data_IF_991742014437
#
_entry.id   IF_991742014437
#
_cell.length_a   1.000
_cell.length_b   1.000
_cell.length_c   1.000
_cell.angle_alpha   90.00
_cell.angle_beta   90.00
_cell.angle_gamma   90.00
#
_symmetry.space_group_name_H-M   'P 1'
#
loop_
_entity.id
_entity.type
_entity.pdbx_description
1 polymer ?
#
# COMPACT_ATOMS: atom_id res chain seq x y z
N UNK A 1 -14.84 -61.14 27.17
CA UNK A 1 -15.92 -59.31 26.88
C UNK A 1 -15.21 -57.87 27.68
N UNK A 2 -14.87 -57.24 26.70
CA UNK A 2 -14.82 -55.96 26.64
C UNK A 2 -14.99 -55.51 25.29
N UNK A 3 -15.72 -54.69 26.10
CA UNK A 3 -16.69 -53.58 24.44
C UNK A 3 -15.40 -52.84 24.33
N UNK A 4 -15.85 -52.12 23.25
CA UNK A 4 -15.24 -51.44 22.35
C UNK A 4 -16.07 -50.08 22.39
N UNK A 5 -15.38 -48.71 22.66
CA UNK A 5 -16.22 -47.34 22.72
C UNK A 5 -15.62 -46.66 21.97
N UNK A 6 -15.18 -46.29 21.03
CA UNK A 6 -15.84 -44.69 20.78
C UNK A 6 -15.06 -44.06 19.84
N UNK A 7 -14.13 -43.72 18.96
CA UNK A 7 -13.36 -42.57 18.55
C UNK A 7 -14.03 -42.41 17.48
N UNK A 8 -15.00 -40.86 18.09
CA UNK A 8 -15.65 -40.36 17.20
C UNK A 8 -16.19 -38.71 17.37
N UNK A 9 -15.27 -37.97 18.11
CA UNK A 9 -15.29 -36.94 18.00
C UNK A 9 -14.56 -35.67 17.44
N UNK A 10 -13.63 -36.04 16.68
CA UNK A 10 -12.38 -35.66 16.10
C UNK A 10 -12.54 -34.62 14.91
N UNK A 11 -13.72 -34.90 14.03
CA UNK A 11 -13.83 -34.20 12.92
C UNK A 11 -15.27 -33.82 12.55
N UNK A 12 -15.91 -33.23 13.73
CA UNK A 12 -16.63 -32.60 12.94
C UNK A 12 -17.13 -30.66 13.55
N UNK A 13 -15.57 -29.92 14.03
CA UNK A 13 -15.53 -29.12 14.18
C UNK A 13 -14.50 -28.02 13.23
N UNK A 14 -14.39 -28.78 11.50
CA UNK A 14 -13.96 -27.85 11.16
C UNK A 14 -14.51 -27.78 9.47
N UNK A 15 -15.90 -28.74 9.72
CA UNK A 15 -16.82 -28.15 8.38
C UNK A 15 -17.35 -26.66 8.09
N UNK A 16 -17.58 -26.05 9.53
CA UNK A 16 -18.55 -25.23 9.86
C UNK A 16 -17.97 -23.57 9.29
N UNK A 17 -16.60 -23.48 9.63
CA UNK A 17 -15.93 -22.20 9.43
C UNK A 17 -15.58 -21.98 8.15
N UNK A 18 -15.25 -22.89 7.18
CA UNK A 18 -15.01 -22.89 5.49
C UNK A 18 -16.14 -22.11 4.67
N UNK A 19 -17.30 -22.44 5.11
CA UNK A 19 -18.28 -21.71 4.11
C UNK A 19 -18.04 -20.01 4.00
N UNK A 20 -18.25 -19.72 5.33
CA UNK A 20 -18.34 -18.02 5.07
C UNK A 20 -17.31 -17.38 4.96
N UNK A 21 -16.06 -17.92 4.60
CA UNK A 21 -14.82 -17.49 4.04
C UNK A 21 -14.76 -17.46 2.55
N UNK A 22 -15.49 -18.36 1.66
CA UNK A 22 -15.22 -18.36 0.50
C UNK A 22 -16.13 -17.91 -0.43
N UNK A 23 -16.98 -16.61 0.33
CA UNK A 23 -17.88 -15.99 -0.33
C UNK A 23 -17.17 -14.53 -0.79
N UNK A 24 -16.42 -14.23 0.18
CA UNK A 24 -15.35 -13.00 0.27
C UNK A 24 -14.42 -12.69 -1.01
N UNK A 25 -14.90 -12.17 -2.17
CA UNK A 25 -13.40 -12.12 -3.06
C UNK A 25 -12.40 -10.99 -3.00
N UNK A 26 -10.88 -11.05 -3.20
CA UNK A 26 -10.37 -10.24 -3.02
C UNK A 26 -9.60 -9.99 -4.86
N UNK A 27 -9.78 -8.81 -4.75
CA UNK A 27 -8.72 -8.40 -6.64
C UNK A 27 -7.79 -8.05 -5.91
N UNK A 28 -6.56 -8.24 -6.30
CA UNK A 28 -5.28 -7.76 -6.19
C UNK A 28 -4.92 -7.41 -7.87
N UNK A 29 -4.31 -6.06 -7.64
CA UNK A 29 -4.53 -5.22 -8.56
C UNK A 29 -2.80 -4.74 -9.06
N UNK A 30 -2.27 -5.58 -10.15
CA UNK A 30 -0.95 -5.28 -10.23
C UNK A 30 -0.77 -4.21 -11.39
N UNK A 31 -0.02 -3.05 -11.47
CA UNK A 31 0.58 -2.27 -12.39
C UNK A 31 1.93 -2.82 -12.96
N UNK A 32 2.37 -2.76 -14.10
CA UNK A 32 3.30 -3.11 -14.42
C UNK A 32 3.93 -2.27 -15.86
N UNK A 33 5.51 -2.28 -15.67
CA UNK A 33 6.25 -1.65 -17.01
C UNK A 33 7.08 -2.46 -17.27
N UNK A 34 7.58 -2.53 -18.31
CA UNK A 34 9.06 -3.59 -18.70
C UNK A 34 9.62 -4.33 -17.62
N UNK A 35 9.11 -4.87 -17.18
CA UNK A 35 9.41 -6.02 -15.65
C UNK A 35 8.59 -7.88 -16.12
N UNK A 36 8.82 -7.91 -16.92
CA UNK A 36 8.31 -9.27 -17.41
C UNK A 36 8.55 -10.66 -16.75
N UNK A 37 9.70 -10.85 -15.84
CA UNK A 37 10.04 -11.68 -15.23
C UNK A 37 9.77 -11.82 -13.74
N UNK A 38 9.64 -10.19 -13.06
CA UNK A 38 9.43 -9.70 -11.79
C UNK A 38 8.09 -10.15 -11.69
N UNK A 39 7.43 -9.44 -12.79
CA UNK A 39 5.49 -9.78 -12.88
C UNK A 39 5.56 -11.16 -12.80
N UNK A 40 6.08 -12.09 -13.38
CA UNK A 40 6.00 -13.20 -13.86
C UNK A 40 6.09 -14.28 -12.07
N UNK A 41 6.89 -13.45 -11.24
CA UNK A 41 7.21 -14.08 -10.29
C UNK A 41 5.99 -13.58 -9.04
N UNK A 42 5.93 -11.89 -9.35
CA UNK A 42 4.85 -11.61 -8.12
C UNK A 42 3.27 -12.69 -8.33
N UNK A 43 2.49 -12.64 -9.50
CA UNK A 43 1.80 -13.26 -10.13
C UNK A 43 1.85 -14.84 -9.60
N UNK A 44 2.73 -15.53 -10.05
CA UNK A 44 2.61 -16.62 -9.47
C UNK A 44 2.54 -16.81 -7.20
N UNK A 45 3.16 -16.05 -6.73
CA UNK A 45 3.11 -15.53 -5.55
C UNK A 45 1.49 -15.36 -5.23
N UNK A 46 0.80 -14.70 -5.78
CA UNK A 46 -0.31 -14.78 -5.47
C UNK A 46 -1.65 -15.44 -5.97
N UNK A 47 -1.17 -16.72 -7.30
CA UNK A 47 -1.79 -17.64 -7.68
C UNK A 47 -1.57 -18.98 -6.53
N UNK A 48 -0.52 -18.98 -5.71
CA UNK A 48 -0.77 -20.35 -4.54
C UNK A 48 -0.46 -19.52 -3.63
N UNK A 49 -1.68 -18.54 -3.05
CA UNK A 49 -2.14 -17.90 -1.79
C UNK A 49 -3.36 -19.36 -1.62
N UNK A 50 -3.52 -19.89 -0.23
CA UNK A 50 -4.60 -20.76 0.26
C UNK A 50 -5.87 -19.57 0.73
N UNK A 51 -6.30 -19.63 -0.87
CA UNK A 51 -7.52 -18.44 -0.73
C UNK A 51 -8.20 -18.77 -1.95
N UNK A 52 -9.82 -19.61 -1.48
CA UNK A 52 -10.30 -19.95 -2.89
C UNK A 52 -10.98 -18.54 -4.05
N UNK A 53 -11.09 -17.68 -3.74
CA UNK A 53 -11.70 -16.40 -4.40
C UNK A 53 -10.57 -15.12 -4.36
N UNK A 54 -10.19 -15.45 -5.20
CA UNK A 54 -8.94 -13.69 -5.89
C UNK A 54 -9.10 -13.79 -7.41
N UNK A 55 -9.58 -12.69 -7.53
CA UNK A 55 -9.42 -12.17 -9.11
C UNK A 55 -7.84 -11.18 -9.21
N UNK A 56 -7.01 -11.53 -10.00
CA UNK A 56 -5.99 -10.42 -10.38
C UNK A 56 -6.62 -9.36 -11.82
N UNK A 57 -6.24 -8.17 -11.45
CA UNK A 57 -6.43 -6.89 -12.55
C UNK A 57 -4.84 -6.62 -12.42
N UNK A 58 -4.03 -6.84 -14.18
CA UNK A 58 -3.25 -6.63 -14.06
C UNK A 58 -3.05 -5.31 -15.15
N UNK A 59 -2.21 -4.47 -14.76
CA UNK A 59 -2.19 -3.19 -15.78
C UNK A 59 -1.35 -2.62 -16.76
N UNK A 60 -0.82 -3.31 -17.54
CA UNK A 60 0.25 -3.21 -18.66
C UNK A 60 0.55 -1.87 -19.35
N UNK A 61 1.19 -0.70 -18.84
CA UNK A 61 1.91 0.86 -18.91
C UNK A 61 2.84 0.69 -20.33
N UNK A 62 1.83 0.18 -21.37
CA UNK A 62 3.21 0.19 -22.34
C UNK A 62 4.10 -0.45 -22.91
N UNK A 63 4.52 -2.02 -22.03
CA UNK A 63 5.57 -2.63 -22.23
C UNK A 63 6.23 -3.37 -23.23
N UNK A 64 7.03 -2.80 -23.55
CA UNK A 64 7.97 -3.38 -24.93
C UNK A 64 9.39 -4.65 -24.67
N UNK A 65 8.81 -5.49 -23.49
CA UNK A 65 9.65 -6.06 -23.30
C UNK A 65 9.12 -7.96 -22.96
N UNK A 66 8.49 -8.05 -23.46
CA UNK A 66 7.83 -9.07 -24.13
C UNK A 66 7.13 -9.49 -23.16
N UNK A 67 6.32 -8.41 -21.83
CA UNK A 67 5.36 -8.64 -20.95
C UNK A 67 3.62 -8.94 -21.80
N UNK A 68 3.95 -8.21 -22.81
CA UNK A 68 2.13 -7.76 -23.79
C UNK A 68 2.04 -9.50 -24.26
N UNK A 69 3.21 -10.52 -24.87
CA UNK A 69 2.64 -11.69 -24.80
C UNK A 69 2.52 -12.42 -23.83
N UNK A 70 3.26 -12.47 -22.48
CA UNK A 70 3.36 -13.38 -21.46
C UNK A 70 1.71 -13.24 -21.15
N UNK A 71 1.34 -11.97 -20.70
CA UNK A 71 -0.09 -11.55 -20.24
C UNK A 71 -0.95 -11.91 -21.16
N UNK A 72 -1.28 -12.00 -22.81
CA UNK A 72 -2.21 -12.76 -23.42
C UNK A 72 -2.50 -13.79 -22.99
N UNK A 73 -0.74 -14.81 -22.75
CA UNK A 73 -0.85 -16.38 -22.67
C UNK A 73 -1.36 -16.89 -21.36
N UNK A 74 -0.86 -15.61 -20.12
CA UNK A 74 -1.41 -16.07 -18.53
C UNK A 74 -3.18 -15.48 -18.84
N UNK A 75 -4.01 -14.57 -19.20
CA UNK A 75 -4.75 -14.39 -19.13
C UNK A 75 -6.11 -15.67 -19.67
N UNK A 76 -5.53 -16.20 -21.04
CA UNK A 76 -6.05 -17.37 -21.53
C UNK A 76 -6.15 -18.20 -20.78
N UNK A 77 -5.09 -18.86 -19.44
CA UNK A 77 -4.99 -19.79 -18.83
C UNK A 77 -5.65 -19.81 -17.65
N UNK A 78 -5.82 -18.76 -17.16
CA UNK A 78 -6.36 -18.45 -15.96
C UNK A 78 -7.63 -17.40 -16.16
N UNK A 79 -8.85 -18.03 -16.09
CA UNK A 79 -10.08 -17.03 -16.24
C UNK A 79 -10.51 -15.76 -15.24
N UNK A 80 -9.50 -16.17 -13.94
CA UNK A 80 -9.70 -14.77 -13.07
C UNK A 80 -8.73 -13.81 -12.80
N UNK A 81 -7.70 -14.02 -14.18
CA UNK A 81 -7.11 -12.52 -14.31
C UNK A 81 -7.52 -12.18 -15.98
N UNK A 82 -7.75 -10.62 -15.39
CA UNK A 82 -8.18 -9.73 -16.20
C UNK A 82 -6.28 -8.59 -16.40
N UNK A 83 -6.51 -8.09 -18.13
CA UNK A 83 -5.53 -7.39 -18.41
C UNK A 83 -5.76 -6.49 -19.07
N UNK A 84 -5.62 -4.69 -18.24
CA UNK A 84 -5.79 -3.57 -19.25
C UNK A 84 -4.49 -3.34 -20.03
N UNK A 85 -4.96 -2.86 -20.44
CA UNK A 85 -3.47 -2.05 -21.60
C UNK A 85 -3.72 -0.77 -21.60
N UNK A 86 -2.61 0.66 -21.13
CA UNK A 86 -2.65 1.69 -21.41
C UNK A 86 -2.78 2.10 -22.85
N UNK A 87 -3.31 2.64 -23.01
CA UNK A 87 -2.95 3.60 -24.63
C UNK A 87 -0.98 4.24 -24.29
N UNK A 88 -0.42 4.70 -23.11
CA UNK A 88 0.42 5.17 -23.77
C UNK A 88 0.88 5.45 -21.88
N UNK A 89 2.08 5.54 -21.83
CA UNK A 89 2.72 5.36 -20.56
C UNK A 89 1.70 6.27 -19.31
N UNK A 90 1.67 5.76 -18.56
CA UNK A 90 1.32 6.85 -17.15
C UNK A 90 2.14 6.28 -16.24
N UNK A 91 1.71 7.69 -14.74
CA UNK A 91 2.18 6.66 -13.22
C UNK A 91 1.79 5.53 -13.14
N UNK A 92 2.27 5.19 -11.87
CA UNK A 92 2.23 3.79 -11.25
C UNK A 92 0.28 4.19 -9.90
N UNK A 93 0.21 5.51 -10.14
CA UNK A 93 -1.10 5.59 -9.64
C UNK A 93 -2.40 6.17 -9.95
N UNK A 94 -1.85 5.83 -11.49
CA UNK A 94 -2.74 5.88 -12.87
C UNK A 94 -3.52 4.49 -12.76
N UNK A 95 -2.43 3.81 -13.26
CA UNK A 95 -2.59 2.53 -13.38
C UNK A 95 -3.26 1.64 -12.11
N UNK A 96 -2.88 2.40 -10.89
CA UNK A 96 -3.28 1.09 -9.47
C UNK A 96 -5.18 2.07 -9.42
N UNK A 97 -5.53 2.73 -10.17
CA UNK A 97 -7.13 3.74 -10.41
C UNK A 97 -7.46 3.02 -11.52
N UNK A 98 -6.89 2.44 -12.56
CA UNK A 98 -7.91 1.73 -13.64
C UNK A 98 -7.73 0.36 -13.08
N UNK A 99 -7.16 -0.23 -12.51
CA UNK A 99 -7.15 -1.80 -11.50
C UNK A 99 -8.52 -1.52 -10.38
N UNK A 100 -8.70 -0.53 -9.65
CA UNK A 100 -9.13 -0.60 -8.81
C UNK A 100 -10.87 -0.41 -9.11
N UNK A 101 -10.95 0.40 -10.47
CA UNK A 101 -12.61 0.97 -10.85
C UNK A 101 -12.98 -0.62 -11.74
N UNK A 102 -11.85 -1.37 -12.12
CA UNK A 102 -11.76 -2.71 -12.79
C UNK A 102 -12.33 -4.15 -11.86
N UNK A 103 -12.05 -3.81 -10.70
CA UNK A 103 -12.07 -5.14 -9.66
C UNK A 103 -13.58 -4.80 -8.90
N UNK A 104 -13.72 -5.95 -8.52
CA UNK A 104 -15.51 -6.46 -8.05
C UNK A 104 -15.11 -6.82 -6.54
N UNK A 105 -13.98 -7.34 -6.06
CA UNK A 105 -13.77 -7.84 -4.65
C UNK A 105 -14.11 -6.52 -3.76
N UNK A 106 -14.84 -6.85 -2.20
CA UNK A 106 -14.94 -6.66 -1.32
C UNK A 106 -13.56 -6.26 -0.91
N UNK A 107 -12.55 -6.87 -0.73
CA UNK A 107 -11.42 -6.66 -0.41
C UNK A 107 -9.93 -6.27 -1.60
N UNK A 108 -9.24 -5.55 -1.36
CA UNK A 108 -8.32 -5.28 -2.22
C UNK A 108 -6.67 -4.78 -1.68
N UNK A 109 -5.70 -5.21 -2.60
CA UNK A 109 -4.56 -5.87 -2.51
C UNK A 109 -3.78 -4.33 -3.80
N UNK A 110 -3.06 -3.79 -3.53
CA UNK A 110 -1.88 -3.58 -4.11
C UNK A 110 -0.70 -4.28 -4.44
N UNK A 111 -0.34 -4.84 -5.17
CA UNK A 111 0.81 -5.35 -5.25
C UNK A 111 1.93 -4.98 -6.44
N UNK A 112 2.82 -4.31 -6.20
CA UNK A 112 4.08 -3.76 -7.19
C UNK A 112 4.40 -5.09 -7.60
N UNK A 113 4.40 -5.21 -9.07
CA UNK A 113 5.54 -6.19 -9.81
C UNK A 113 6.77 -6.84 -9.87
N UNK A 114 7.40 -6.08 -8.65
CA UNK A 114 8.59 -6.46 -8.10
C UNK A 114 8.25 -7.00 -6.48
N UNK A 115 7.43 -7.00 -6.07
CA UNK A 115 7.47 -7.64 -4.60
C UNK A 115 6.73 -8.69 -4.52
N UNK A 116 6.52 -10.08 -4.09
CA UNK A 116 6.28 -11.26 -4.41
C UNK A 116 5.56 -11.31 -2.65
N UNK A 117 4.77 -12.60 -2.12
CA UNK A 117 4.29 -13.63 -1.11
C UNK A 117 5.63 -14.66 -1.08
N UNK A 118 5.18 -14.80 0.47
CA UNK A 118 6.16 -16.08 0.38
C UNK A 118 5.56 -17.18 1.78
N UNK A 119 4.66 -16.12 2.31
CA UNK A 119 3.38 -16.80 3.28
C UNK A 119 1.96 -16.94 2.29
N UNK A 120 1.32 -18.02 1.98
CA UNK A 120 0.52 -18.41 1.18
C UNK A 120 -1.16 -18.62 1.88
N UNK A 121 -1.02 -18.39 3.29
CA UNK A 121 -2.03 -18.40 4.44
C UNK A 121 -2.47 -16.69 4.62
N UNK A 122 -1.60 -15.95 4.17
CA UNK A 122 -1.90 -14.09 4.53
C UNK A 122 -3.00 -13.77 4.05
N UNK A 123 -3.53 -13.82 2.75
CA UNK A 123 -5.12 -14.04 2.44
C UNK A 123 -5.94 -14.20 3.26
N UNK A 124 -5.78 -15.29 3.76
CA UNK A 124 -7.17 -16.24 4.41
C UNK A 124 -7.01 -15.68 5.83
N UNK A 125 -5.79 -14.93 6.43
CA UNK A 125 -6.21 -14.76 7.97
C UNK A 125 -5.94 -13.62 7.80
N UNK A 126 -5.95 -12.77 6.92
CA UNK A 126 -6.29 -11.55 6.56
C UNK A 126 -7.68 -11.35 6.60
N UNK A 127 -8.21 -12.17 5.40
CA UNK A 127 -9.78 -11.63 5.88
C UNK A 127 -10.88 -12.62 6.92
N UNK A 128 -10.37 -13.06 7.62
CA UNK A 128 -10.73 -13.85 8.61
C UNK A 128 -10.74 -12.48 9.59
N UNK A 129 -10.19 -12.28 9.67
CA UNK A 129 -9.50 -11.09 11.29
C UNK A 129 -10.26 -9.87 10.36
N UNK A 130 -10.63 -9.52 9.18
CA UNK A 130 -11.78 -8.38 9.21
C UNK A 130 -13.18 -8.86 9.75
N UNK A 131 -13.41 -10.27 9.04
CA UNK A 131 -14.50 -10.53 9.45
C UNK A 131 -15.19 -10.89 10.88
N UNK A 132 -13.87 -11.18 11.66
CA UNK A 132 -14.04 -10.72 13.13
C UNK A 132 -14.09 -9.48 13.54
N UNK A 133 -13.79 -8.33 13.15
CA UNK A 133 -13.37 -7.19 13.04
C UNK A 133 -13.83 -6.43 12.59
N UNK A 134 -14.97 -5.67 12.48
CA UNK A 134 -15.88 -5.26 10.91
C UNK A 134 -15.33 -3.73 11.01
N UNK A 135 -14.82 -3.08 11.62
CA UNK A 135 -14.40 -1.51 11.82
C UNK A 135 -12.93 -1.45 10.92
N UNK A 136 -12.18 -2.83 10.72
CA UNK A 136 -11.10 -2.37 10.16
C UNK A 136 -11.13 -2.15 8.50
N UNK A 137 -10.17 -0.96 8.51
CA UNK A 137 -9.79 -0.31 7.06
C UNK A 137 -8.96 -0.99 6.16
N UNK A 138 -8.28 -1.55 7.16
CA UNK A 138 -6.99 -2.77 6.45
C UNK A 138 -6.36 -3.55 7.76
N UNK A 139 -6.37 -4.85 7.56
CA UNK A 139 -5.26 -5.87 7.48
C UNK A 139 -3.91 -5.71 7.62
N UNK A 140 -2.78 -5.46 7.90
CA UNK A 140 -1.27 -5.55 7.49
C UNK A 140 -0.36 -6.27 8.14
N UNK A 141 0.93 -6.73 7.45
CA UNK A 141 1.66 -7.86 8.30
C UNK A 141 3.55 -6.92 7.83
N UNK A 142 4.18 -8.20 8.40
CA UNK A 142 5.70 -7.62 8.17
C UNK A 142 6.15 -8.31 6.86
N UNK A 143 7.11 -7.82 5.99
CA UNK A 143 7.80 -8.03 5.25
C UNK A 143 9.30 -8.22 5.17
N UNK A 144 10.03 -9.07 4.68
CA UNK A 144 11.23 -8.79 4.36
C UNK A 144 11.68 -7.88 3.31
N UNK A 145 12.71 -6.69 3.88
CA UNK A 145 13.39 -6.52 2.38
C UNK A 145 14.64 -6.62 2.25
N UNK A 146 14.64 -6.76 0.60
CA UNK A 146 15.51 -7.79 -0.36
C UNK A 146 16.73 -6.02 -1.10
N UNK A 147 17.49 -6.09 -0.66
CA UNK A 147 18.08 -5.03 -1.22
C UNK A 147 18.84 -5.64 -2.27
N UNK A 148 18.80 -5.70 -3.50
CA UNK A 148 19.56 -6.08 -4.50
C UNK A 148 20.53 -5.73 -4.85
N UNK A 149 21.27 -3.85 -4.89
CA UNK A 149 21.68 -3.38 -4.81
C UNK A 149 23.08 -3.69 -3.94
N UNK A 150 22.95 -3.66 -2.65
CA UNK A 150 23.75 -4.41 -1.61
C UNK A 150 23.78 -5.38 -1.34
N UNK A 151 23.16 -6.55 -2.32
CA UNK A 151 22.91 -8.26 -1.80
C UNK A 151 22.75 -8.19 -0.11
N UNK A 152 21.55 -7.74 0.35
CA UNK A 152 21.10 -7.79 1.94
C UNK A 152 19.80 -8.16 1.85
N UNK A 153 19.32 -9.03 2.83
CA UNK A 153 18.21 -9.43 3.25
C UNK A 153 17.87 -9.00 4.54
N UNK A 154 17.17 -7.91 4.73
CA UNK A 154 16.94 -7.25 6.21
C UNK A 154 15.67 -7.36 6.37
N UNK A 155 14.80 -7.39 7.94
CA UNK A 155 13.49 -7.68 8.50
C UNK A 155 13.13 -6.54 8.59
N UNK A 156 11.63 -5.98 8.25
CA UNK A 156 11.63 -4.79 8.45
C UNK A 156 9.89 -4.59 9.45
N UNK A 157 10.30 -4.95 10.53
CA UNK A 157 9.11 -5.35 11.70
C UNK A 157 7.86 -4.14 11.94
N UNK A 158 6.93 -4.40 12.13
CA UNK A 158 6.24 -3.55 12.60
C UNK A 158 6.48 -3.74 13.94
N UNK A 159 6.45 -2.36 14.83
CA UNK A 159 6.81 -2.34 16.24
C UNK A 159 5.40 -1.94 16.75
N UNK A 160 4.26 -2.53 16.46
CA UNK A 160 3.19 -2.46 16.87
C UNK A 160 2.38 -3.24 16.10
N UNK A 161 1.45 -3.98 16.97
CA UNK A 161 0.45 -5.19 17.00
C UNK A 161 -0.53 -5.47 17.01
N UNK A 162 -1.51 -5.92 16.64
CA UNK A 162 -3.17 -6.40 16.72
C UNK A 162 -3.92 -4.91 16.74
N UNK A 163 -4.96 -4.98 17.49
CA UNK A 163 -6.23 -3.43 16.60
C UNK A 163 -5.56 -2.39 17.21
N UNK A 164 -5.01 -1.11 16.39
CA UNK A 164 -4.68 -0.15 16.48
C UNK A 164 -6.02 1.17 16.23
N UNK A 165 -6.66 2.13 17.37
CA UNK A 165 -7.19 2.48 16.70
C UNK A 165 -7.03 3.87 15.78
N UNK A 166 -8.00 3.80 14.48
CA UNK A 166 -7.28 5.14 13.12
C UNK A 166 -7.06 6.26 13.72
N UNK A 167 -7.25 7.03 15.15
CA UNK A 167 -6.75 8.08 15.62
C UNK A 167 -5.51 7.96 16.19
N UNK A 168 -5.22 6.73 17.08
CA UNK A 168 -3.82 6.65 17.39
C UNK A 168 -2.86 6.53 16.39
N UNK A 169 -3.20 5.33 15.50
CA UNK A 169 -2.50 4.93 14.36
C UNK A 169 -1.68 6.46 13.77
N UNK A 170 -2.88 6.85 13.01
CA UNK A 170 -2.88 8.21 12.16
C UNK A 170 -1.82 9.42 12.91
N UNK A 171 -1.98 9.31 14.29
CA UNK A 171 -1.39 10.27 14.40
C UNK A 171 0.18 9.99 15.19
N UNK A 172 0.65 9.05 14.91
CA UNK A 172 1.67 7.65 15.66
C UNK A 172 2.88 7.72 14.05
N UNK A 173 2.06 7.64 13.04
CA UNK A 173 2.73 6.79 12.04
C UNK A 173 3.59 8.23 10.96
N UNK A 174 4.45 7.87 10.71
CA UNK A 174 5.52 6.44 10.80
C UNK A 174 6.41 7.04 11.48
N UNK A 175 6.28 7.52 12.85
CA UNK A 175 7.44 8.26 13.50
C UNK A 175 7.49 7.12 14.95
N UNK A 176 6.34 7.22 15.38
CA UNK A 176 6.75 6.37 16.51
C UNK A 176 6.03 4.70 16.09
N UNK A 177 5.14 4.67 15.37
CA UNK A 177 4.48 3.47 15.09
C UNK A 177 5.05 3.55 13.26
N UNK A 178 5.52 1.90 12.68
CA UNK A 178 5.95 1.85 11.56
C UNK A 178 4.51 1.62 10.87
N UNK A 179 4.26 1.75 9.56
CA UNK A 179 3.26 1.63 8.75
C UNK A 179 3.86 0.28 8.10
N UNK A 180 2.82 -0.56 7.41
CA UNK A 180 3.38 -1.43 6.79
C UNK A 180 4.28 -1.02 5.69
N UNK A 181 5.23 -1.75 5.12
CA UNK A 181 6.47 -1.63 4.78
C UNK A 181 5.72 -0.50 3.17
N UNK A 182 4.97 -1.99 2.58
CA UNK A 182 4.11 -1.42 1.11
C UNK A 182 2.92 -1.47 0.91
N UNK A 183 1.99 -1.44 0.07
CA UNK A 183 0.61 -1.98 0.37
C UNK A 183 0.62 -3.12 -0.06
N UNK A 184 0.88 -4.01 -0.91
CA UNK A 184 1.08 -5.27 -0.55
C UNK A 184 1.12 -6.22 0.10
N UNK A 185 1.72 -6.07 1.28
CA UNK A 185 1.47 -6.48 2.86
C UNK A 185 0.37 -6.23 3.67
N UNK A 186 -0.87 -5.40 2.96
CA UNK A 186 -1.92 -5.31 3.56
C UNK A 186 -3.38 -5.55 2.60
N UNK A 187 -4.14 -6.01 3.00
CA UNK A 187 -5.58 -6.19 2.92
C UNK A 187 -6.32 -4.98 3.41
N UNK A 188 -6.83 -4.77 1.96
CA UNK A 188 -7.81 -2.97 2.42
C UNK A 188 -9.33 -4.03 1.86
N UNK A 189 -9.85 -3.22 3.02
CA UNK A 189 -11.73 -3.10 2.82
C UNK A 189 -11.76 -2.20 2.05
N UNK A 190 -12.71 -2.71 0.93
CA UNK A 190 -12.96 -1.73 -0.13
C UNK A 190 -13.83 -0.63 -0.39
N UNK A 191 -15.31 -0.44 1.01
CA UNK A 191 -16.14 -0.08 1.44
C UNK A 191 -15.80 0.98 1.66
N UNK A 192 -14.48 1.17 2.71
CA UNK A 192 -13.76 1.86 3.06
C UNK A 192 -12.69 2.50 2.51
N UNK A 193 -12.19 2.19 1.10
CA UNK A 193 -11.43 3.22 0.14
C UNK A 193 -12.84 4.06 -0.67
N UNK A 194 -13.77 3.30 -0.62
CA UNK A 194 -14.73 3.76 -1.65
C UNK A 194 -15.29 5.26 -0.98
N UNK A 195 -15.57 5.21 0.64
CA UNK A 195 -16.07 6.13 1.63
C UNK A 195 -14.99 7.38 1.25
N UNK A 196 -13.67 6.78 1.59
CA UNK A 196 -12.88 8.00 1.15
C UNK A 196 -12.47 8.61 -0.41
N UNK A 197 -13.16 8.07 -1.04
CA UNK A 197 -13.33 8.85 -2.62
C UNK A 197 -12.12 7.98 -3.20
N UNK A 198 -11.41 7.26 -3.22
CA UNK A 198 -9.89 6.00 -2.86
C UNK A 198 -10.30 6.11 -4.88
N UNK A 199 -11.08 6.30 -5.51
CA UNK A 199 -10.66 6.09 -7.29
C UNK A 199 -10.65 7.83 -7.61
N UNK A 200 -10.97 8.97 -6.65
CA UNK A 200 -10.81 10.56 -6.80
C UNK A 200 -9.30 11.00 -6.51
N UNK A 201 -8.61 10.10 -5.89
CA UNK A 201 -7.08 10.56 -5.21
C UNK A 201 -6.12 10.88 -6.22
N UNK A 202 -5.88 12.23 -5.70
CA UNK A 202 -4.59 12.69 -7.07
C UNK A 202 -3.76 12.79 -6.25
N UNK A 203 -3.75 11.50 -5.26
CA UNK A 203 -2.21 11.08 -4.90
C UNK A 203 -2.17 9.51 -4.37
N UNK A 204 -2.09 8.49 -5.45
CA UNK A 204 -1.82 7.16 -4.63
C UNK A 204 -0.90 6.29 -4.59
N UNK A 205 0.31 6.98 -3.71
CA UNK A 205 1.22 6.12 -3.09
C UNK A 205 0.77 5.19 -1.93
N UNK A 206 1.68 4.16 -1.40
CA UNK A 206 1.43 3.75 -0.20
C UNK A 206 1.01 4.46 0.75
N UNK A 207 1.71 5.84 1.34
CA UNK A 207 1.72 6.82 2.41
C UNK A 207 0.64 7.29 2.19
N UNK A 208 -0.35 7.34 0.93
CA UNK A 208 -1.44 8.45 0.96
C UNK A 208 -3.05 7.65 1.31
N UNK A 209 -2.50 6.38 0.43
CA UNK A 209 -3.38 4.91 0.53
C UNK A 209 -3.49 5.10 2.69
N UNK A 210 -2.94 4.22 2.64
CA UNK A 210 -2.79 3.98 4.66
C UNK A 210 -3.16 5.46 5.48
N UNK A 211 -2.82 6.73 5.27
CA UNK A 211 -3.35 7.73 5.61
C UNK A 211 -5.07 7.85 5.73
N UNK A 212 -5.38 7.50 4.33
CA UNK A 212 -6.77 7.71 3.75
C UNK A 212 -8.00 6.95 4.51
N UNK A 213 -7.32 5.85 4.48
CA UNK A 213 -8.15 4.33 5.13
C UNK A 213 -8.13 4.77 6.83
N UNK A 214 -7.03 5.14 7.40
CA UNK A 214 -7.46 5.40 8.67
C UNK A 214 -8.14 6.65 8.99
N UNK A 215 -8.74 7.38 7.76
CA UNK A 215 -9.81 8.50 7.92
C UNK A 215 -11.13 7.49 8.32
N UNK A 216 -11.52 6.30 7.67
CA UNK A 216 -12.64 5.68 7.73
C UNK A 216 -12.94 4.25 9.05
N UNK A 217 -11.78 3.37 9.56
CA UNK A 217 -11.55 2.41 9.83
C UNK A 217 -10.10 2.27 10.88
N UNK A 218 -10.36 1.52 11.70
CA UNK A 218 -9.02 1.06 12.82
C UNK A 218 -8.00 0.20 11.29
N UNK A 219 -7.24 0.17 12.11
CA UNK A 219 -6.01 -0.72 11.26
C UNK A 219 -6.07 -2.10 12.30
N UNK A 220 -5.49 -3.32 11.78
CA UNK A 220 -5.01 -4.38 12.50
C UNK A 220 -3.72 -4.93 11.73
N UNK A 221 -2.59 -4.89 12.88
CA UNK A 221 -1.60 -5.43 12.26
C UNK A 221 -1.05 -6.88 13.01
N UNK A 222 -0.81 -8.06 11.70
CA UNK A 222 -0.19 -9.20 12.52
C UNK A 222 0.93 -9.23 12.70
N UNK A 223 2.14 -10.28 13.37
CA UNK A 223 3.56 -10.46 13.61
C UNK A 223 4.10 -11.17 12.34
N UNK A 224 2.95 -11.86 11.61
CA UNK A 224 3.32 -12.58 10.11
C UNK A 224 4.21 -11.68 9.11
N UNK A 225 5.53 -12.81 8.93
CA UNK A 225 6.26 -12.11 7.50
C UNK A 225 6.04 -12.72 6.48
N UNK A 226 5.08 -11.74 5.42
CA UNK A 226 4.27 -12.62 4.52
C UNK A 226 4.77 -12.42 3.20
N UNK A 227 5.66 -11.34 3.02
CA UNK A 227 6.44 -11.42 1.66
C UNK A 227 7.72 -10.87 1.45
N UNK A 228 8.16 -10.34 0.70
CA UNK A 228 9.20 -9.86 -0.16
C UNK A 228 9.39 -8.88 -1.18
N UNK A 229 9.52 -7.30 -0.26
CA UNK A 229 10.22 -6.12 -0.86
C UNK A 229 11.24 -5.96 -1.70
N UNK A 230 11.14 -6.24 -2.91
CA UNK A 230 12.31 -6.23 -3.73
C UNK A 230 13.26 -4.59 -3.80
N UNK A 231 13.97 -4.48 -3.12
CA UNK A 231 14.64 -2.99 -3.70
C UNK A 231 15.71 -3.14 -4.75
N UNK A 232 15.69 -2.23 -5.80
CA UNK A 232 16.64 -2.26 -6.89
C UNK A 232 16.75 -1.28 -7.27
N UNK A 233 18.06 -0.94 -8.48
CA UNK A 233 18.22 0.49 -9.08
C UNK A 233 16.84 1.17 -9.46
N UNK A 234 15.75 0.64 -10.31
CA UNK A 234 15.01 1.44 -10.62
C UNK A 234 14.02 1.18 -10.25
N UNK A 235 13.66 1.49 -8.97
CA UNK A 235 12.66 1.80 -8.62
C UNK A 235 12.22 3.26 -7.84
N UNK A 236 11.05 3.30 -8.72
CA UNK A 236 10.31 4.52 -9.07
C UNK A 236 10.50 5.54 -7.67
N UNK A 237 10.69 5.61 -6.71
CA UNK A 237 10.93 6.64 -5.37
C UNK A 237 12.36 7.05 -5.51
N UNK A 238 13.67 6.67 -6.36
CA UNK A 238 14.58 7.50 -6.47
C UNK A 238 14.47 8.21 -7.51
N UNK A 239 13.23 8.61 -8.20
CA UNK A 239 13.60 9.55 -9.49
C UNK A 239 12.59 10.29 -9.10
N UNK A 240 12.23 10.71 -8.05
CA UNK A 240 10.97 11.89 -7.83
C UNK A 240 11.43 13.42 -7.89
N UNK A 241 10.48 14.18 -8.53
CA UNK A 241 10.62 15.43 -8.69
C UNK A 241 9.76 16.24 -7.79
N UNK A 242 9.71 17.83 -7.91
CA UNK A 242 9.39 18.90 -7.30
C UNK A 242 7.40 18.64 -7.50
N UNK A 243 7.08 18.56 -8.51
CA UNK A 243 5.86 18.33 -8.58
C UNK A 243 4.87 17.40 -7.80
N UNK A 244 5.80 16.30 -7.46
CA UNK A 244 4.94 14.80 -7.29
C UNK A 244 5.17 15.27 -5.58
N UNK A 245 6.67 16.15 -5.00
CA UNK A 245 6.69 15.92 -3.72
C UNK A 245 5.29 16.86 -3.03
N UNK A 246 5.36 18.22 -4.14
CA UNK A 246 4.12 19.25 -3.55
C UNK A 246 2.71 18.72 -3.58
N UNK A 247 2.29 17.65 -4.78
CA UNK A 247 1.35 17.19 -4.46
C UNK A 247 1.28 16.23 -3.44
N UNK A 248 2.23 15.73 -2.91
CA UNK A 248 2.47 14.71 -1.17
C UNK A 248 2.07 15.63 -0.45
N UNK A 249 2.99 16.63 -0.49
CA UNK A 249 2.10 17.73 0.79
C UNK A 249 0.91 18.05 1.05
N UNK A 250 0.08 18.12 -0.08
CA UNK A 250 -1.22 18.82 -0.45
C UNK A 250 -1.93 17.74 -0.11
N UNK A 251 -2.02 16.29 -0.01
CA UNK A 251 -2.01 15.18 0.09
C UNK A 251 -2.58 15.34 1.80
N UNK A 252 -1.52 15.44 2.12
CA UNK A 252 -0.95 15.34 3.48
C UNK A 252 -2.04 16.26 4.34
N UNK A 253 -2.24 17.44 3.95
CA UNK A 253 -3.12 18.50 4.22
C UNK A 253 -4.60 17.81 4.01
N UNK A 254 -4.78 17.56 2.68
CA UNK A 254 -6.11 17.09 2.61
C UNK A 254 -6.68 16.11 3.86
N UNK A 255 -6.02 14.99 4.10
CA UNK A 255 -6.13 14.20 4.96
C UNK A 255 -6.34 14.68 6.65
N UNK A 256 -5.69 16.02 6.64
CA UNK A 256 -5.80 16.34 8.17
C UNK A 256 -7.10 17.29 8.01
N UNK A 257 -6.98 18.22 7.01
CA UNK A 257 -8.96 19.02 6.74
C UNK A 257 -9.43 17.73 6.97
N UNK A 258 -9.63 16.49 6.39
CA UNK A 258 -10.70 15.48 6.30
C UNK A 258 -10.69 14.84 8.36
N UNK A 259 -9.79 14.36 8.41
CA UNK A 259 -9.67 14.29 9.80
C UNK A 259 -10.36 14.96 10.79
N UNK A 260 -10.32 16.69 10.83
CA UNK A 260 -10.72 17.45 11.78
C UNK A 260 -12.37 17.49 11.31
N UNK A 261 -12.91 17.11 10.06
CA UNK A 261 -14.24 16.64 9.62
C UNK A 261 -14.84 15.46 10.17
N UNK A 262 -14.44 14.71 9.96
CA UNK A 262 -14.40 13.47 10.87
C UNK A 262 -14.71 13.34 11.98
N UNK A 263 -13.85 14.54 13.01
CA UNK A 263 -13.87 14.39 14.30
C UNK A 263 -12.41 13.46 15.00
N UNK A 264 -11.84 13.15 14.19
CA UNK A 264 -10.40 12.41 14.61
C UNK A 264 -10.02 13.09 14.95
N UNK A 265 -9.18 12.98 16.37
CA UNK A 265 -8.77 13.90 17.07
C UNK A 265 -6.77 13.50 16.25
N UNK A 266 -6.44 14.97 15.99
CA UNK A 266 -5.31 15.03 15.16
C UNK A 266 -4.38 15.81 16.10
N UNK A 267 -3.08 15.40 16.30
CA UNK A 267 -1.84 16.67 17.14
C UNK A 267 -1.90 17.78 15.78
N UNK A 268 -1.93 19.13 16.56
CA UNK A 268 -2.41 20.52 15.69
C UNK A 268 -1.15 20.24 14.92
N UNK A 269 0.02 19.92 15.50
CA UNK A 269 1.06 19.97 14.33
C UNK A 269 1.55 18.79 13.02
N UNK A 270 0.38 17.91 13.23
CA UNK A 270 0.24 16.80 12.22
C UNK A 270 0.92 17.24 10.98
N UNK A 271 -0.05 17.92 10.64
CA UNK A 271 0.63 17.92 9.04
C UNK A 271 1.96 19.17 8.84
N UNK A 272 2.30 20.19 9.87
CA UNK A 272 3.29 20.48 9.46
C UNK A 272 4.58 18.87 9.44
N UNK A 273 4.25 18.32 10.63
CA UNK A 273 5.15 17.05 10.76
C UNK A 273 5.44 16.21 9.70
N UNK A 274 4.41 15.73 9.02
CA UNK A 274 4.30 15.40 7.65
C UNK A 274 4.71 15.57 6.05
N UNK A 275 4.35 17.24 6.52
CA UNK A 275 5.29 17.90 5.48
C UNK A 275 6.84 17.80 5.71
N UNK A 276 7.50 18.34 7.14
CA UNK A 276 8.70 17.98 6.62
C UNK A 276 9.22 17.08 6.72
N UNK A 277 8.73 15.39 7.40
CA UNK A 277 9.50 14.29 6.60
C UNK A 277 9.11 14.13 5.19
N UNK A 278 8.29 14.75 4.38
CA UNK A 278 8.00 14.91 2.70
C UNK A 278 9.10 15.57 2.35
N UNK A 279 9.18 16.30 2.34
CA UNK A 279 10.68 17.63 2.41
C UNK A 279 11.95 16.86 2.80
N UNK A 280 12.00 16.33 3.94
CA UNK A 280 13.40 15.61 4.38
C UNK A 280 13.88 14.34 3.61
N UNK A 281 12.99 13.38 3.11
CA UNK A 281 12.80 12.32 2.06
C UNK A 281 13.42 12.77 1.11
N UNK A 282 12.60 13.95 0.22
CA UNK A 282 13.17 14.31 -0.91
C UNK A 282 14.48 14.74 -1.21
N UNK A 283 15.16 15.53 -0.31
CA UNK A 283 16.23 16.27 0.26
C UNK A 283 17.24 15.72 0.61
N UNK A 284 16.95 14.35 1.37
CA UNK A 284 17.72 13.47 1.73
C UNK A 284 18.34 12.16 0.59
N UNK A 285 17.31 12.26 -0.74
CA UNK A 285 17.54 10.97 -2.01
C UNK A 285 18.00 11.81 -3.40
N UNK A 286 17.23 13.39 -2.98
CA UNK A 286 17.52 13.80 -4.62
C UNK A 286 19.30 15.22 -4.16
N UNK A 287 19.81 15.29 -5.46
CA UNK A 287 20.97 16.48 -5.66
C UNK A 287 20.02 17.63 -6.05
N UNK A 288 20.22 18.27 -4.70
CA UNK A 288 19.04 19.63 -4.87
C UNK A 288 19.49 20.17 -5.96
N UNK A 289 18.73 20.91 -6.98
CA UNK A 289 18.93 21.69 -8.38
C UNK A 289 18.36 23.10 -7.21
N UNK A 290 19.12 24.52 -7.76
CA UNK A 290 18.52 25.64 -7.30
C UNK A 290 17.29 25.87 -7.80
N UNK A 291 17.11 25.13 -8.50
CA UNK A 291 15.52 25.68 -8.83
C UNK A 291 14.43 25.13 -8.32
N UNK A 292 14.71 24.08 -7.88
CA UNK A 292 13.53 22.77 -7.12
C UNK A 292 13.11 23.84 -5.89
N UNK A 293 14.63 24.30 -5.14
CA UNK A 293 14.77 25.13 -3.68
C UNK A 293 13.39 26.31 -3.77
N UNK A 294 13.97 26.88 -5.75
CA UNK A 294 12.57 28.26 -5.70
C UNK A 294 11.62 27.75 -6.24
N UNK A 295 11.15 26.48 -6.74
CA UNK A 295 9.88 26.10 -7.17
C UNK A 295 9.05 25.81 -5.48
N UNK A 296 9.72 25.07 -4.45
CA UNK A 296 9.03 24.76 -3.19
C UNK A 296 8.98 26.10 -2.40
N UNK A 297 10.13 27.17 -2.62
CA UNK A 297 9.63 28.29 -2.13
C UNK A 297 8.25 29.32 -2.66
N UNK A 298 8.22 29.03 -3.91
CA UNK A 298 7.16 29.59 -4.46
C UNK A 298 5.56 29.33 -3.97
N UNK A 299 5.83 27.74 -4.37
CA UNK A 299 4.44 27.05 -4.13
C UNK A 299 4.11 28.08 -2.16
N UNK A 300 4.96 27.64 -1.26
CA UNK A 300 4.82 27.52 0.02
C UNK A 300 4.09 29.05 -0.19
N UNK A 301 4.34 30.05 -0.65
CA UNK A 301 4.41 31.83 -0.42
C UNK A 301 2.58 31.90 -1.16
N UNK A 302 2.73 31.31 -2.22
CA UNK A 302 1.49 31.58 -3.30
C UNK A 302 0.31 30.43 -2.46
N UNK A 303 0.63 29.30 -2.55
CA UNK A 303 -0.08 27.64 -2.67
C UNK A 303 -0.48 27.99 -1.54
N UNK A 304 0.48 27.09 -0.48
CA UNK A 304 0.50 26.59 1.00
C UNK A 304 -0.78 27.42 1.77
N UNK A 305 -1.86 26.53 2.01
CA UNK A 305 -2.91 27.08 2.75
C UNK A 305 -2.78 27.41 4.19
N UNK A 306 -1.86 26.55 5.12
CA UNK A 306 -1.13 26.43 6.60
C UNK A 306 0.05 26.36 6.77
N UNK A 307 0.35 27.24 7.74
CA UNK A 307 1.62 27.06 8.37
C UNK A 307 3.13 27.81 7.45
N UNK A 308 2.00 28.49 6.63
CA UNK A 308 3.29 29.27 5.84
C UNK A 308 4.73 29.21 6.08
N UNK A 309 5.07 30.04 7.51
CA UNK A 309 6.03 30.17 8.24
C UNK A 309 6.89 29.01 8.80
N UNK A 310 6.02 28.30 8.92
CA UNK A 310 6.91 27.10 9.43
C UNK A 310 7.44 25.97 8.20
N UNK A 311 6.57 25.94 7.62
CA UNK A 311 6.92 25.49 5.93
C UNK A 311 8.02 25.90 5.68
N UNK A 312 8.53 27.53 5.62
CA UNK A 312 9.50 28.14 5.43
C UNK A 312 10.40 28.05 6.06
N UNK A 313 10.46 27.59 7.49
CA UNK A 313 11.50 27.42 8.36
C UNK A 313 12.23 25.82 8.02
N UNK A 314 11.29 24.97 8.06
CA UNK A 314 11.16 23.52 7.49
C UNK A 314 12.86 23.62 6.61
N UNK A 315 11.87 24.01 5.38
CA UNK A 315 12.86 24.10 3.78
C UNK A 315 13.97 24.49 4.06
N UNK A 316 14.29 25.89 4.43
CA UNK A 316 15.41 26.26 5.11
C UNK A 316 16.80 25.28 5.89
N UNK A 317 15.88 25.20 6.72
CA UNK A 317 16.69 24.00 8.00
C UNK A 317 17.04 22.92 7.09
N UNK A 318 16.28 22.42 6.43
CA UNK A 318 16.58 21.04 5.45
C UNK A 318 17.55 21.24 4.59
N UNK A 319 17.73 22.34 3.93
CA UNK A 319 18.32 23.09 2.56
C UNK A 319 19.84 23.43 3.03
N UNK A 320 19.76 24.32 4.57
CA UNK A 320 21.14 24.30 4.57
C UNK A 320 22.25 23.01 5.75
N UNK A 321 21.57 22.20 5.77
CA UNK A 321 22.02 20.95 6.43
C UNK A 321 22.71 19.74 5.39
N UNK A 322 22.39 20.55 4.01
CA UNK A 322 22.74 19.63 3.19
C UNK A 322 24.31 20.33 2.40
N UNK A 323 24.24 21.66 2.76
CA UNK A 323 25.09 22.59 1.87
C UNK A 323 26.38 22.75 3.15
N UNK A 324 26.25 22.02 4.64
CA UNK A 324 27.16 21.41 5.78
C UNK A 324 27.73 20.03 5.32
#
# INVERSE_FOLDING_TARGET
NLDEAGTDDAQQHTSAFYPVMSDHLISVIIPTFNRKEMLAKAVNSVLTQDYPKIEISIINDCSTDGTFEYLAALSSAHANIKVIHNESHKDPGYSRRLGYLASCGEYIVFLDDDDYYIDNEFFRKAVQTHLNEQNLSFVGANAFVEDVVRGKLLVKNLNKTGIINKGDYLNNIPVTYNKPLSTFTSVFKKSHLDEIGFKDMFMMNDSSIYYRSLLTGDACLLEDIIGVHVKHATNFSKNLDVPFILKNVEEKLWVFEEAKKRNIPLNPSWYTHQAFLTFRYYFKGNKLKSNDYVKIMKWIVKDAKYSKWRLIFIVNKLVAKKFI
#
